data_IF_547070130527
#
_entry.id   IF_547070130527
#
_cell.length_a   1.000
_cell.length_b   1.000
_cell.length_c   1.000
_cell.angle_alpha   90.00
_cell.angle_beta   90.00
_cell.angle_gamma   90.00
#
_symmetry.space_group_name_H-M   'P 1'
#
loop_
_entity.id
_entity.type
_entity.pdbx_description
1 polymer ?
#
# COMPACT_ATOMS: atom_id res chain seq x y z
N UNK A 1 -1.22 -8.90 0.17
CA UNK A 1 -1.11 -7.19 1.40
C UNK A 1 -2.30 -7.01 1.61
N UNK A 2 -2.16 -7.28 2.68
CA UNK A 2 -3.45 -7.09 3.65
C UNK A 2 -3.37 -6.05 4.75
N UNK A 3 -4.49 -4.82 5.31
CA UNK A 3 -4.76 -3.87 6.33
C UNK A 3 -6.59 -3.89 6.94
N UNK A 4 -6.07 -3.15 7.76
CA UNK A 4 -7.52 -2.92 8.61
C UNK A 4 -8.34 -1.84 7.69
N UNK A 5 -9.96 -2.18 7.93
CA UNK A 5 -10.61 -1.35 7.41
C UNK A 5 -10.55 0.01 8.25
N UNK A 6 -10.86 1.55 7.68
CA UNK A 6 -11.20 2.38 8.49
C UNK A 6 -12.44 3.25 8.43
N UNK A 7 -12.89 3.58 9.28
CA UNK A 7 -14.47 3.93 9.31
C UNK A 7 -14.37 4.82 8.16
N UNK A 8 -15.44 5.30 7.46
CA UNK A 8 -15.97 6.89 6.62
C UNK A 8 -14.73 6.13 5.04
N UNK A 9 -13.78 5.80 4.88
CA UNK A 9 -13.15 5.33 3.76
C UNK A 9 -13.75 4.15 2.57
N UNK A 10 -13.72 4.94 1.65
CA UNK A 10 -14.26 4.23 0.43
C UNK A 10 -13.54 3.51 -0.41
N UNK A 11 -12.48 4.00 -0.46
CA UNK A 11 -10.98 3.08 -1.49
C UNK A 11 -9.70 3.44 -0.31
N UNK A 12 -8.53 2.98 -1.13
CA UNK A 12 -7.28 3.31 -0.53
C UNK A 12 -6.58 3.05 -1.38
N UNK A 13 -5.77 3.80 -0.75
CA UNK A 13 -3.91 4.00 -1.76
C UNK A 13 -2.65 2.96 -1.47
N UNK A 14 -2.71 2.45 -1.88
CA UNK A 14 -1.41 1.21 -1.83
C UNK A 14 -0.04 1.58 -2.64
N UNK A 15 1.11 1.60 -1.53
CA UNK A 15 2.34 2.01 -2.13
C UNK A 15 3.49 0.92 -1.29
N UNK A 16 4.25 0.88 -2.76
CA UNK A 16 5.39 -0.58 -2.26
C UNK A 16 6.48 0.15 -2.93
N UNK A 17 7.69 0.10 -1.89
CA UNK A 17 8.94 0.93 -2.77
C UNK A 17 10.17 -0.23 -2.21
N UNK A 18 11.47 -0.60 -2.78
CA UNK A 18 12.71 -0.99 -2.46
C UNK A 18 13.30 0.26 -1.02
N UNK A 19 13.30 -0.78 -0.17
CA UNK A 19 14.22 -0.07 0.96
C UNK A 19 14.91 0.90 0.71
N UNK A 20 15.50 1.92 0.99
CA UNK A 20 16.55 2.71 0.30
C UNK A 20 16.62 3.52 -1.13
N UNK A 21 15.57 3.01 -1.73
CA UNK A 21 14.92 4.04 -2.98
C UNK A 21 13.43 4.11 -2.99
N UNK A 22 13.27 5.50 -3.94
CA UNK A 22 12.28 6.04 -3.57
C UNK A 22 11.66 5.49 -5.52
N UNK A 23 10.89 4.23 -5.87
CA UNK A 23 10.71 3.84 -6.74
C UNK A 23 9.16 3.11 -6.05
N UNK A 24 8.08 3.02 -7.07
CA UNK A 24 6.94 2.65 -7.20
C UNK A 24 6.69 1.33 -7.87
N UNK A 25 7.59 0.31 -7.10
CA UNK A 25 7.55 -1.11 -7.38
C UNK A 25 5.90 -1.95 -7.66
N UNK A 26 5.03 -1.15 -6.75
CA UNK A 26 4.10 -1.15 -6.52
C UNK A 26 3.28 -0.18 -6.27
N UNK A 27 2.24 0.36 -7.15
CA UNK A 27 1.65 1.85 -6.96
C UNK A 27 -0.61 1.65 -7.15
N UNK A 28 -0.83 1.20 -6.37
CA UNK A 28 -2.44 1.14 -6.47
C UNK A 28 -3.37 2.29 -5.68
N UNK A 29 -3.66 3.30 -6.99
CA UNK A 29 -4.14 4.67 -6.30
C UNK A 29 -5.72 4.53 -5.63
N UNK A 30 -6.31 3.22 -6.02
CA UNK A 30 -8.01 3.53 -5.70
C UNK A 30 -8.55 1.94 -5.41
N UNK A 31 -7.61 1.51 -4.65
CA UNK A 31 -8.16 -0.17 -4.07
C UNK A 31 -9.74 0.29 -3.18
N UNK A 32 -10.38 -0.47 -3.84
CA UNK A 32 -11.75 -1.03 -2.77
C UNK A 32 -12.01 -1.83 -1.61
N UNK A 33 -10.96 -2.88 -1.87
CA UNK A 33 -10.94 -3.70 -0.98
C UNK A 33 -9.79 -3.43 -0.28
N UNK A 34 -9.69 -3.86 1.09
CA UNK A 34 -8.70 -4.52 2.37
C UNK A 34 -7.55 -5.24 2.25
N UNK A 35 -7.06 -5.59 1.13
CA UNK A 35 -6.14 -6.71 0.58
C UNK A 35 -5.55 -6.62 -1.05
N UNK A 36 -4.95 -6.58 -1.36
CA UNK A 36 -3.95 -6.43 -2.41
C UNK A 36 -2.83 -7.90 -2.92
N UNK A 37 -2.80 -8.15 -4.04
CA UNK A 37 -2.32 -9.85 -4.15
C UNK A 37 -1.36 -9.06 -5.60
N UNK A 38 -0.28 -9.11 -5.66
CA UNK A 38 0.76 -8.78 -6.61
C UNK A 38 0.39 -9.46 -7.86
N UNK A 39 0.20 -8.70 -9.01
CA UNK A 39 -0.07 -9.60 -10.44
C UNK A 39 0.99 -10.14 -10.84
N UNK A 40 2.56 -9.36 -10.47
CA UNK A 40 3.66 -10.48 -10.68
C UNK A 40 4.38 -11.15 -9.39
N UNK A 41 5.24 -11.62 -9.67
CA UNK A 41 6.34 -11.77 -8.50
C UNK A 41 7.25 -10.69 -8.95
N UNK A 42 7.25 -10.23 -6.79
CA UNK A 42 8.86 -9.82 -6.53
C UNK A 42 9.57 -10.12 -6.84
N UNK A 43 10.58 -9.64 -7.31
CA UNK A 43 12.50 -10.17 -6.99
C UNK A 43 12.48 -10.42 -4.84
N UNK A 44 13.27 -11.32 -4.91
CA UNK A 44 13.97 -11.08 -3.54
C UNK A 44 14.74 -9.76 -3.35
N UNK A 45 14.44 -9.07 -2.06
CA UNK A 45 15.00 -7.81 -1.81
C UNK A 45 14.05 -7.46 -0.46
N UNK A 46 13.85 -6.18 -0.27
CA UNK A 46 13.99 -5.22 1.18
C UNK A 46 12.87 -4.33 0.53
N UNK A 47 11.18 -4.46 0.92
CA UNK A 47 10.45 -3.19 0.87
C UNK A 47 10.31 -2.81 1.55
N UNK A 48 9.41 -1.85 1.88
CA UNK A 48 8.48 -0.91 2.43
C UNK A 48 7.09 -0.99 2.37
N UNK A 49 6.07 -0.93 2.79
CA UNK A 49 4.88 -0.96 2.47
C UNK A 49 4.08 0.45 3.34
N UNK A 50 3.25 1.06 2.35
CA UNK A 50 2.52 2.23 3.05
C UNK A 50 0.60 1.79 2.38
N UNK A 51 0.03 2.35 3.14
CA UNK A 51 -1.28 2.37 2.81
C UNK A 51 -2.02 3.74 3.67
N UNK A 52 -2.81 4.29 2.72
CA UNK A 52 -3.89 5.37 3.38
C UNK A 52 -5.33 4.87 2.59
N UNK A 53 -6.33 5.92 3.33
CA UNK A 53 -7.41 5.69 3.55
C UNK A 53 -7.81 6.84 2.81
N UNK A 54 -8.86 6.95 1.67
CA UNK A 54 -9.45 7.73 1.13
C UNK A 54 -10.97 7.65 1.29
N UNK A 55 -11.64 9.16 1.68
CA UNK A 55 -12.84 9.29 1.87
C UNK A 55 -13.81 8.76 0.59
N UNK A 56 -15.26 9.18 1.16
CA UNK A 56 -15.87 9.71 -0.26
C UNK A 56 -15.89 11.13 -0.94
N UNK A 57 -15.78 12.31 0.28
CA UNK A 57 -15.10 13.41 -0.84
C UNK A 57 -13.64 13.61 -1.19
N UNK A 58 -13.06 12.42 -1.17
CA UNK A 58 -11.81 12.37 -1.41
C UNK A 58 -10.55 12.91 -0.92
N UNK A 59 -10.97 12.85 0.44
CA UNK A 59 -9.97 13.30 1.59
C UNK A 59 -9.25 12.52 1.44
N UNK A 60 -7.56 12.86 2.23
CA UNK A 60 -6.76 11.11 2.17
C UNK A 60 -6.19 11.47 3.96
N UNK A 61 -6.41 10.46 4.22
CA UNK A 61 -5.68 10.39 5.93
C UNK A 61 -3.97 10.43 5.40
N UNK A 62 -3.75 10.42 7.06
CA UNK A 62 -2.07 10.11 6.90
C UNK A 62 -1.71 8.86 5.94
N UNK A 63 -0.51 8.40 5.31
CA UNK A 63 0.17 6.88 5.57
C UNK A 63 0.19 6.40 6.74
N UNK A 64 -0.29 5.11 6.41
CA UNK A 64 0.05 3.96 7.99
C UNK A 64 1.69 4.56 7.80
N UNK A 65 2.49 3.38 9.17
CA UNK A 65 3.41 3.08 9.69
C UNK A 65 4.23 2.20 8.93
N UNK A 66 5.55 2.35 7.94
CA UNK A 66 5.74 1.96 7.15
C UNK A 66 5.94 0.28 7.95
N UNK A 67 5.23 -0.89 7.15
CA UNK A 67 5.18 -2.02 7.06
C UNK A 67 7.25 -2.61 6.25
N UNK A 68 8.04 -3.05 6.95
CA UNK A 68 9.11 -3.48 6.02
C UNK A 68 9.10 -5.09 6.00
N UNK A 69 9.37 -5.84 4.64
CA UNK A 69 8.94 -6.92 4.57
C UNK A 69 10.29 -7.63 3.74
N UNK A 70 10.93 -8.30 3.65
CA UNK A 70 12.24 -9.35 3.29
C UNK A 70 11.29 -10.12 2.49
N UNK A 71 11.68 -10.14 1.44
CA UNK A 71 11.57 -11.43 0.20
C UNK A 71 12.61 -12.32 -0.33
N UNK A 72 12.81 -13.50 -0.26
CA UNK A 72 13.86 -14.16 -0.37
C UNK A 72 13.83 -15.25 -1.17
#
# INVERSE_FOLDING_TARGET
ISWGAVDGATRYELWVNHVGVTNKVIYQPSLTTTSYTPTSNLAAGNFRIWVRAINGDGIRSAWSSALNVEIT
#
